data_IF_902356017951
#
_entry.id   IF_902356017951
#
_cell.length_a   1.000
_cell.length_b   1.000
_cell.length_c   1.000
_cell.angle_alpha   90.00
_cell.angle_beta   90.00
_cell.angle_gamma   90.00
#
_symmetry.space_group_name_H-M   'P 1'
#
loop_
_entity.id
_entity.type
_entity.pdbx_description
1 polymer ?
#
# COMPACT_ATOMS: atom_id res chain seq x y z
N UNK A 1 -18.38 -10.88 -25.31
CA UNK A 1 -18.84 -11.38 -24.18
C UNK A 1 -18.30 -11.36 -23.01
N UNK A 2 -18.32 -9.79 -22.21
CA UNK A 2 -17.96 -9.93 -20.89
C UNK A 2 -18.37 -10.31 -19.44
N UNK A 3 -17.26 -11.67 -19.59
CA UNK A 3 -18.33 -12.24 -18.06
C UNK A 3 -17.25 -11.20 -17.02
N UNK A 4 -18.39 -10.91 -16.16
CA UNK A 4 -18.03 -9.64 -14.97
C UNK A 4 -17.20 -10.63 -14.10
N UNK A 5 -15.64 -10.61 -14.27
CA UNK A 5 -15.22 -11.51 -13.10
C UNK A 5 -14.77 -10.76 -11.89
N UNK A 6 -15.98 -10.81 -11.01
CA UNK A 6 -16.21 -10.32 -9.42
C UNK A 6 -17.76 -10.38 -9.62
N UNK A 7 -18.07 -11.11 -9.37
CA UNK A 7 -19.58 -11.21 -9.06
C UNK A 7 -19.97 -12.81 -7.84
N UNK A 8 -18.96 -13.39 -8.49
CA UNK A 8 -19.14 -14.69 -8.21
C UNK A 8 -17.51 -15.37 -7.35
N UNK A 9 -17.30 -16.01 -6.35
CA UNK A 9 -16.60 -17.04 -5.49
C UNK A 9 -15.44 -17.09 -6.36
N UNK A 10 -16.05 -17.97 -7.24
CA UNK A 10 -14.68 -18.39 -9.04
C UNK A 10 -13.74 -17.38 -9.09
N UNK A 11 -14.64 -16.10 -9.77
CA UNK A 11 -14.24 -15.27 -10.06
C UNK A 11 -13.40 -14.85 -9.92
N UNK A 12 -13.90 -14.56 -8.79
CA UNK A 12 -12.66 -13.57 -7.44
C UNK A 12 -11.58 -14.39 -6.81
N UNK A 13 -11.54 -15.58 -6.79
CA UNK A 13 -10.81 -16.62 -6.54
C UNK A 13 -9.42 -16.69 -7.68
N UNK A 14 -9.97 -16.39 -9.16
CA UNK A 14 -9.13 -16.52 -10.29
C UNK A 14 -8.04 -15.08 -10.31
N UNK A 15 -9.12 -13.72 -10.03
CA UNK A 15 -8.50 -12.51 -9.53
C UNK A 15 -6.86 -12.49 -8.83
N UNK A 16 -7.56 -13.22 -7.56
CA UNK A 16 -6.44 -12.97 -6.38
C UNK A 16 -5.77 -14.11 -7.23
N UNK A 17 -5.37 -15.27 -7.86
CA UNK A 17 -4.14 -16.10 -8.33
C UNK A 17 -3.47 -15.26 -9.32
N UNK A 18 -4.20 -14.44 -10.20
CA UNK A 18 -3.36 -13.49 -11.14
C UNK A 18 -2.79 -12.54 -10.40
N UNK A 19 -2.75 -12.20 -9.31
CA UNK A 19 -1.87 -11.32 -8.98
C UNK A 19 -1.00 -12.12 -7.67
N UNK A 20 -1.37 -12.80 -7.29
CA UNK A 20 -0.58 -13.69 -5.99
C UNK A 20 -0.17 -14.91 -6.14
N UNK A 21 -0.32 -15.10 -7.28
CA UNK A 21 0.17 -16.65 -7.78
C UNK A 21 -0.70 -17.56 -7.18
N UNK A 22 -0.57 -19.04 -7.13
CA UNK A 22 -1.24 -20.43 -6.80
C UNK A 22 -1.17 -20.10 -5.16
N UNK A 23 -2.27 -20.45 -4.59
CA UNK A 23 -2.14 -20.69 -2.89
C UNK A 23 -1.05 -21.72 -2.54
N UNK A 24 -0.21 -21.96 -1.54
CA UNK A 24 0.83 -22.69 -1.19
C UNK A 24 -0.40 -24.30 -1.26
N UNK A 25 0.19 -25.42 -1.11
CA UNK A 25 -0.66 -26.61 -1.17
C UNK A 25 -0.51 -26.95 -0.03
N UNK A 26 0.05 -26.40 1.08
CA UNK A 26 -0.53 -27.34 2.10
C UNK A 26 -1.68 -26.81 2.72
N UNK A 27 -1.80 -25.73 2.30
CA UNK A 27 -2.89 -24.69 2.24
C UNK A 27 -4.28 -25.15 1.55
N UNK A 28 -3.94 -25.84 0.39
CA UNK A 28 -5.17 -26.22 -0.35
C UNK A 28 -5.81 -27.92 0.29
N UNK A 29 -4.82 -28.51 0.54
CA UNK A 29 -4.73 -29.64 1.53
C UNK A 29 -6.01 -29.52 2.46
N UNK A 30 -5.74 -28.56 3.37
CA UNK A 30 -6.39 -28.81 4.52
C UNK A 30 -7.98 -27.40 4.35
N UNK A 31 -8.09 -27.28 3.00
CA UNK A 31 -9.08 -26.18 2.72
C UNK A 31 -10.36 -27.29 2.60
N UNK A 32 -11.77 -27.38 3.23
CA UNK A 32 -12.57 -27.80 2.77
C UNK A 32 -13.86 -27.75 1.12
N UNK A 33 -13.31 -26.71 1.09
CA UNK A 33 -13.95 -26.26 -0.18
C UNK A 33 -13.03 -25.45 -1.52
N UNK A 34 -11.81 -26.45 -1.63
CA UNK A 34 -10.78 -26.37 -2.68
C UNK A 34 -11.05 -26.81 -3.75
N UNK A 35 -11.78 -27.44 -3.81
CA UNK A 35 -12.70 -28.29 -5.13
C UNK A 35 -13.53 -27.71 -5.92
N UNK A 36 -13.81 -26.56 -5.15
CA UNK A 36 -15.12 -25.37 -6.02
C UNK A 36 -13.91 -24.58 -6.75
N UNK A 37 -12.98 -24.25 -6.81
CA UNK A 37 -12.10 -23.39 -7.37
C UNK A 37 -10.99 -24.33 -8.23
N UNK A 38 -10.33 -24.98 -7.69
CA UNK A 38 -9.45 -26.04 -8.28
C UNK A 38 -9.56 -27.62 -8.33
N UNK A 39 -8.96 -28.35 -9.57
CA UNK A 39 -8.67 -29.72 -9.57
C UNK A 39 -7.06 -30.07 -9.15
N UNK A 40 -7.19 -31.14 -8.72
CA UNK A 40 -6.30 -31.75 -7.99
C UNK A 40 -5.80 -33.03 -9.19
N UNK A 41 -4.43 -32.68 -9.84
CA UNK A 41 -4.08 -33.29 -10.82
C UNK A 41 -3.34 -34.76 -10.22
N UNK A 42 -3.08 -35.90 -11.03
CA UNK A 42 -2.56 -36.92 -10.89
C UNK A 42 -1.14 -36.65 -10.33
N UNK A 43 -0.20 -35.73 -10.21
CA UNK A 43 0.91 -35.52 -9.68
C UNK A 43 0.54 -34.88 -8.35
N UNK A 44 -0.97 -34.46 -7.78
CA UNK A 44 -1.26 -33.73 -6.46
C UNK A 44 -0.69 -32.35 -6.68
N UNK A 45 -0.38 -32.09 -8.00
CA UNK A 45 -0.84 -30.47 -7.99
C UNK A 45 -2.37 -29.68 -8.11
N UNK A 46 -2.32 -28.37 -7.97
CA UNK A 46 -4.17 -27.85 -7.91
C UNK A 46 -3.72 -27.24 -9.33
N UNK A 47 -4.67 -27.14 -10.01
CA UNK A 47 -4.79 -26.18 -10.91
C UNK A 47 -5.93 -25.23 -11.37
N UNK A 48 -6.18 -24.45 -11.26
CA UNK A 48 -7.42 -23.94 -11.41
C UNK A 48 -8.48 -23.85 -12.58
N UNK A 49 -9.85 -24.10 -12.16
CA UNK A 49 -10.90 -24.68 -12.48
C UNK A 49 -11.28 -23.53 -13.76
N UNK A 50 -11.61 -22.54 -13.67
CA UNK A 50 -11.69 -21.35 -14.50
C UNK A 50 -10.78 -21.11 -15.52
N UNK A 51 -10.92 -20.39 -16.40
CA UNK A 51 -9.99 -19.78 -17.26
C UNK A 51 -9.40 -18.73 -16.34
N UNK A 52 -8.14 -17.85 -16.22
CA UNK A 52 -7.44 -16.89 -15.52
C UNK A 52 -6.38 -16.67 -16.67
N UNK A 53 -5.66 -15.09 -15.92
CA UNK A 53 -4.50 -15.51 -16.79
C UNK A 53 -3.28 -16.40 -15.70
N UNK A 54 -2.40 -16.52 -16.25
CA UNK A 54 -1.12 -17.25 -15.52
C UNK A 54 -1.04 -16.66 -14.93
N UNK A 55 -1.28 -17.70 -13.35
CA UNK A 55 -1.07 -17.16 -12.14
C UNK A 55 0.43 -16.33 -11.31
N UNK A 56 0.27 -15.14 -10.79
CA UNK A 56 1.18 -14.65 -10.53
C UNK A 56 1.87 -13.50 -11.50
N UNK A 57 0.96 -13.09 -13.07
CA UNK A 57 1.28 -12.39 -13.94
C UNK A 57 0.88 -11.75 -14.00
N UNK A 58 -0.13 -11.31 -13.19
CA UNK A 58 -0.81 -9.60 -12.47
C UNK A 58 0.26 -8.97 -11.73
N UNK A 59 1.55 -8.72 -11.67
CA UNK A 59 2.34 -8.43 -10.70
C UNK A 59 2.13 -6.99 -10.02
N UNK A 60 1.66 -6.78 -8.59
CA UNK A 60 1.43 -6.19 -7.57
C UNK A 60 1.65 -4.61 -7.85
N UNK A 61 3.33 -4.82 -8.56
CA UNK A 61 4.44 -3.82 -8.62
C UNK A 61 3.99 -2.74 -9.43
N UNK A 62 3.64 -3.56 -11.14
CA UNK A 62 2.92 -3.20 -11.98
C UNK A 62 1.54 -2.14 -11.71
N UNK A 63 0.81 -3.20 -11.07
CA UNK A 63 -0.55 -2.12 -10.69
C UNK A 63 -0.24 -0.98 -9.91
N UNK A 64 0.52 -0.83 -9.16
CA UNK A 64 0.93 -0.15 -8.28
C UNK A 64 1.67 0.83 -8.90
N UNK A 65 2.62 0.57 -9.96
CA UNK A 65 3.64 1.44 -10.93
C UNK A 65 4.70 2.28 -10.10
N UNK A 66 4.96 1.26 -9.68
CA UNK A 66 6.43 1.57 -8.17
C UNK A 66 7.36 1.85 -9.44
N UNK A 67 7.84 1.99 -10.03
CA UNK A 67 8.94 2.42 -11.64
C UNK A 67 8.41 3.42 -12.36
N UNK A 68 6.84 3.55 -12.46
CA UNK A 68 6.57 3.99 -13.74
C UNK A 68 5.77 5.83 -13.00
N UNK A 69 5.93 6.52 -11.77
CA UNK A 69 5.38 7.32 -11.38
C UNK A 69 4.28 6.59 -10.64
N UNK A 70 3.46 5.81 -10.01
CA UNK A 70 2.29 5.44 -9.76
C UNK A 70 1.33 4.73 -10.70
N UNK A 71 0.43 4.61 -9.72
CA UNK A 71 -1.25 4.01 -10.69
C UNK A 71 -1.26 4.98 -12.15
N UNK A 72 -1.03 4.02 -13.06
CA UNK A 72 -1.07 4.78 -14.31
C UNK A 72 -0.33 6.25 -14.88
N UNK A 73 0.99 6.06 -13.85
CA UNK A 73 1.59 6.90 -13.94
C UNK A 73 1.38 9.06 -13.37
N UNK A 74 0.35 8.63 -12.66
CA UNK A 74 -0.31 10.02 -12.39
C UNK A 74 0.07 10.36 -11.22
N UNK A 75 1.15 10.12 -10.44
CA UNK A 75 2.16 10.50 -9.28
C UNK A 75 3.70 10.70 -9.96
N UNK A 76 4.29 11.12 -10.86
CA UNK A 76 5.18 11.45 -11.68
C UNK A 76 5.80 13.02 -10.92
N UNK A 77 6.98 12.76 -10.32
CA UNK A 77 7.08 14.17 -9.71
C UNK A 77 6.53 14.64 -8.73
N UNK A 78 5.10 13.85 -8.04
CA UNK A 78 4.92 14.09 -6.69
C UNK A 78 5.43 13.80 -5.20
N UNK A 79 6.41 14.57 -4.99
CA UNK A 79 6.43 14.65 -3.23
C UNK A 79 5.61 13.56 -2.82
N UNK A 80 6.34 12.43 -2.10
CA UNK A 80 6.15 11.25 -1.33
C UNK A 80 5.48 10.10 -2.22
N UNK A 81 6.12 9.88 -3.67
CA UNK A 81 5.73 9.00 -4.90
C UNK A 81 6.77 8.49 -5.42
N UNK A 82 8.05 8.59 -4.41
CA UNK A 82 9.08 8.06 -5.40
C UNK A 82 9.26 6.69 -5.46
N UNK A 83 9.98 5.92 -6.09
CA UNK A 83 10.00 3.86 -6.49
C UNK A 83 10.29 3.88 -4.80
N UNK A 84 10.75 4.59 -4.00
CA UNK A 84 11.55 3.92 -2.79
C UNK A 84 10.50 4.00 -1.83
N UNK A 85 9.15 5.04 -2.31
CA UNK A 85 7.92 4.82 -1.27
C UNK A 85 6.97 3.84 -1.70
N UNK A 86 6.62 3.67 -3.06
CA UNK A 86 6.07 2.30 -3.80
C UNK A 86 6.52 1.24 -2.94
N UNK A 87 8.08 1.10 -3.13
CA UNK A 87 8.45 -0.32 -2.53
C UNK A 87 8.52 -0.63 -1.35
N UNK A 88 8.50 0.20 -0.34
CA UNK A 88 7.79 0.25 1.32
C UNK A 88 6.53 -0.52 1.36
N UNK A 89 5.15 0.58 0.20
CA UNK A 89 4.34 0.15 0.42
C UNK A 89 4.01 -0.99 0.05
N UNK A 90 4.67 -1.65 -0.97
CA UNK A 90 4.36 -2.88 -1.72
C UNK A 90 4.56 -3.58 -1.06
N UNK A 91 5.54 -3.82 -0.60
CA UNK A 91 6.19 -4.34 0.82
C UNK A 91 5.00 -4.81 1.77
N UNK A 92 4.69 -4.34 2.79
CA UNK A 92 3.97 -3.55 3.02
C UNK A 92 2.43 -4.65 3.00
N UNK A 93 2.00 -4.07 1.58
CA UNK A 93 0.36 -5.15 0.90
C UNK A 93 1.02 -6.21 0.75
N UNK A 94 2.07 -7.02 0.33
CA UNK A 94 2.46 -8.29 0.09
C UNK A 94 1.97 -8.66 1.44
N UNK A 95 2.46 -8.72 2.89
CA UNK A 95 1.97 -8.87 3.83
C UNK A 95 0.88 -9.53 4.38
N UNK A 96 0.07 -8.45 3.92
CA UNK A 96 -1.45 -8.34 4.58
C UNK A 96 -1.86 -9.33 3.64
N UNK A 97 -1.82 -9.21 2.18
CA UNK A 97 -2.04 -10.06 1.60
C UNK A 97 -1.74 -11.66 1.95
N UNK A 98 -0.75 -11.68 2.33
CA UNK A 98 -0.36 -13.85 2.62
C UNK A 98 -1.01 -14.33 2.71
N UNK A 99 -1.32 -15.36 2.08
CA UNK A 99 -2.38 -16.66 1.88
C UNK A 99 -3.15 -17.36 3.72
N UNK A 100 -1.71 -17.74 4.21
CA UNK A 100 -1.28 -18.35 5.18
C UNK A 100 -1.93 -17.13 6.79
N UNK A 101 -3.13 -17.26 7.22
CA UNK A 101 -3.33 -16.74 8.22
C UNK A 101 -2.62 -16.46 9.27
N UNK A 102 -1.47 -17.51 9.39
CA UNK A 102 -0.89 -17.46 10.74
C UNK A 102 0.38 -16.78 10.34
N UNK A 103 0.98 -16.50 9.15
CA UNK A 103 2.22 -15.42 9.01
C UNK A 103 2.02 -14.78 8.11
N UNK A 104 0.26 -13.59 8.21
CA UNK A 104 -0.61 -12.82 7.16
C UNK A 104 -0.13 -11.90 8.50
N UNK A 105 0.41 -10.26 8.19
CA UNK A 105 0.54 -9.61 9.65
C UNK A 105 -0.09 -9.16 9.93
N UNK A 106 -0.24 -8.70 11.62
CA UNK A 106 -1.04 -8.71 12.71
C UNK A 106 -1.39 -7.21 12.40
N UNK A 107 -2.46 -6.42 13.58
CA UNK A 107 -2.34 -5.00 13.20
C UNK A 107 -1.24 -4.15 13.76
N UNK A 108 -0.99 -5.19 15.30
CA UNK A 108 -0.15 -4.47 15.94
C UNK A 108 1.45 -4.31 15.04
N UNK A 109 1.86 -5.51 14.48
CA UNK A 109 2.95 -5.50 13.62
C UNK A 109 3.10 -4.76 12.20
N UNK A 110 1.72 -4.39 11.77
CA UNK A 110 1.36 -3.45 10.76
C UNK A 110 1.75 -1.84 10.90
N UNK A 111 1.22 -1.48 12.59
CA UNK A 111 1.56 -0.56 13.11
C UNK A 111 3.13 -0.02 13.04
N UNK A 112 3.63 -1.17 13.47
CA UNK A 112 5.34 -1.40 13.43
C UNK A 112 5.75 -1.25 12.08
N UNK A 113 5.53 -1.08 10.74
CA UNK A 113 6.16 -1.47 9.37
C UNK A 113 6.84 0.21 8.72
N UNK A 114 7.44 0.11 8.56
CA UNK A 114 8.33 1.02 7.47
C UNK A 114 7.52 2.23 6.96
N UNK A 115 6.24 1.52 6.52
CA UNK A 115 5.53 2.77 6.07
C UNK A 115 4.86 3.40 7.12
N UNK A 116 4.78 3.06 8.13
CA UNK A 116 3.90 4.61 8.94
C UNK A 116 5.62 4.77 9.96
N UNK A 117 6.21 4.44 9.51
CA UNK A 117 7.44 4.66 10.63
C UNK A 117 8.29 5.60 9.91
N UNK A 118 8.12 6.09 8.55
CA UNK A 118 8.94 6.89 7.67
C UNK A 118 8.78 8.35 8.14
N UNK A 119 9.87 8.44 8.63
CA UNK A 119 10.50 10.21 9.10
C UNK A 119 10.21 10.92 8.22
N UNK A 120 9.61 12.25 9.67
CA UNK A 120 9.25 13.52 8.65
C UNK A 120 10.88 14.14 8.98
N UNK A 121 11.87 13.07 7.87
CA UNK A 121 12.78 14.09 7.48
C UNK A 121 12.66 14.96 6.47
N UNK A 122 11.90 16.13 6.80
CA UNK A 122 12.69 17.30 6.38
C UNK A 122 13.62 18.09 6.96
N UNK A 123 14.77 17.79 6.39
CA UNK A 123 15.96 18.54 6.90
C UNK A 123 15.88 19.96 6.97
N UNK A 124 15.65 20.47 8.42
CA UNK A 124 15.45 21.83 7.98
C UNK A 124 16.83 22.33 7.90
N UNK A 125 17.10 23.18 6.62
CA UNK A 125 18.28 23.29 6.40
C UNK A 125 19.22 24.25 7.83
N UNK A 126 20.47 23.82 8.26
CA UNK A 126 21.07 24.79 9.79
C UNK A 126 21.57 25.31 8.76
N UNK A 127 20.91 26.58 8.59
CA UNK A 127 21.95 27.96 7.65
C UNK A 127 20.86 28.55 7.30
N UNK A 128 20.17 29.85 8.74
CA UNK A 128 20.60 30.86 8.90
C UNK A 128 20.21 31.47 10.12
N UNK A 129 21.37 32.43 10.20
CA UNK A 129 22.17 33.60 11.46
C UNK A 129 20.94 33.50 12.96
N UNK A 130 22.30 32.78 13.79
CA UNK A 130 22.11 33.68 14.90
C UNK A 130 23.06 34.72 15.14
N UNK A 131 22.86 36.11 14.68
CA UNK A 131 23.53 36.84 15.33
C UNK A 131 22.24 38.08 16.54
N UNK A 132 23.26 37.25 17.64
CA UNK A 132 22.76 38.22 18.84
C UNK A 132 22.50 39.69 19.06
N UNK A 133 21.38 39.65 20.09
CA UNK A 133 21.18 40.35 21.10
C UNK A 133 20.27 40.97 21.93
N UNK A 134 19.83 40.72 22.90
CA UNK A 134 18.84 41.67 23.82
C UNK A 134 17.98 40.81 24.44
N UNK A 135 17.86 41.08 25.48
CA UNK A 135 17.32 40.39 27.01
C UNK A 135 15.81 40.80 27.19
N UNK A 136 15.84 39.43 28.12
CA UNK A 136 14.14 39.61 28.55
C UNK A 136 14.20 40.11 29.53
N UNK A 137 12.41 41.40 29.26
CA UNK A 137 11.95 41.76 30.62
C UNK A 137 10.70 41.97 30.41
N UNK A 138 9.80 41.73 31.62
CA UNK A 138 8.53 41.42 31.32
C UNK A 138 8.10 43.20 31.26
N UNK A 139 6.62 43.17 30.60
CA UNK A 139 5.46 43.55 31.27
C UNK A 139 3.79 43.92 30.08
N UNK A 140 2.93 44.32 30.58
CA UNK A 140 1.52 43.75 30.43
C UNK A 140 0.98 45.23 29.79
N UNK A 141 0.72 45.63 28.93
CA UNK A 141 -0.29 46.12 28.76
C UNK A 141 -1.02 46.24 27.35
N UNK A 142 -2.56 46.16 26.81
CA UNK A 142 -3.63 46.64 25.88
C UNK A 142 -3.85 48.44 25.84
N UNK A 143 -5.11 48.57 25.11
CA UNK A 143 -5.57 48.13 24.39
C UNK A 143 -5.15 48.93 23.29
N UNK A 144 -5.82 48.31 21.82
CA UNK A 144 -5.94 49.62 20.65
C UNK A 144 -6.60 49.03 19.18
N UNK A 145 -7.72 48.79 19.19
CA UNK A 145 -8.55 49.07 18.21
C UNK A 145 -8.76 49.55 16.81
N UNK A 146 -9.45 48.56 15.94
CA UNK A 146 -9.73 48.99 14.98
C UNK A 146 -9.13 49.28 13.08
N UNK A 147 -9.28 48.32 12.25
CA UNK A 147 -10.04 48.64 10.88
C UNK A 147 -9.87 47.63 10.10
N UNK A 148 -11.14 47.14 9.70
CA UNK A 148 -10.83 46.60 8.33
C UNK A 148 -11.34 47.88 7.50
N UNK A 149 -10.51 46.89 6.21
CA UNK A 149 -10.76 47.66 4.72
C UNK A 149 -11.00 46.50 3.80
N UNK A 150 -12.28 46.35 3.89
CA UNK A 150 -12.49 46.08 2.20
C UNK A 150 -12.66 47.15 1.48
N UNK A 151 -12.15 45.78 -0.17
CA UNK A 151 -12.11 47.21 -1.32
C UNK A 151 -12.47 45.66 -2.44
N UNK A 152 -13.63 46.15 -3.13
CA UNK A 152 -14.02 45.75 -4.84
C UNK A 152 -13.65 44.10 -4.87
#
# INVERSE_FOLDING_TARGET
MYFSFGYCQVGQMMKIIEVLGMPPRLLLEKSRRWHVFFERTVDRTYVPKAACQQPGSRRLSEILGVNTGGPRGRRLHESGHTPMDYSIFLEFVLRMLTFDPARRISPAAALGHRFFRRSNSNPVPSGANVLQSGQCDSVSNAPGVFYLKSTN
#
